data_IF_733373578605
#
_entry.id   IF_733373578605
#
_cell.length_a   1.000
_cell.length_b   1.000
_cell.length_c   1.000
_cell.angle_alpha   90.00
_cell.angle_beta   90.00
_cell.angle_gamma   90.00
#
_symmetry.space_group_name_H-M   'P 1'
#
loop_
_entity.id
_entity.type
_entity.pdbx_description
1 polymer ?
#
# COMPACT_ATOMS: atom_id res chain seq x y z
N UNK A 1 46.36 -34.54 -34.51
CA UNK A 1 46.35 -34.58 -33.45
C UNK A 1 44.75 -34.98 -33.57
N UNK A 2 44.21 -35.60 -33.37
CA UNK A 2 42.75 -36.28 -33.33
C UNK A 2 42.17 -36.14 -32.17
N UNK A 3 41.27 -35.21 -31.83
CA UNK A 3 40.14 -34.93 -31.18
C UNK A 3 39.65 -36.28 -30.57
N UNK A 4 40.08 -36.98 -29.56
CA UNK A 4 38.71 -37.89 -28.91
C UNK A 4 37.70 -37.39 -28.83
N UNK A 5 36.30 -37.75 -29.30
CA UNK A 5 34.99 -37.64 -28.77
C UNK A 5 35.04 -38.60 -27.45
N UNK A 6 34.54 -38.00 -26.72
CA UNK A 6 33.90 -38.54 -25.10
C UNK A 6 33.40 -39.47 -26.15
N UNK A 7 32.95 -41.08 -25.57
CA UNK A 7 31.91 -42.15 -25.87
C UNK A 7 31.32 -42.11 -24.38
N UNK A 8 29.76 -42.17 -24.41
CA UNK A 8 29.15 -42.65 -22.53
C UNK A 8 29.83 -44.67 -22.84
N UNK A 9 30.15 -44.43 -21.66
CA UNK A 9 30.65 -45.85 -21.14
C UNK A 9 29.39 -46.51 -20.08
N UNK A 10 29.52 -47.69 -21.02
CA UNK A 10 28.85 -48.70 -20.41
C UNK A 10 27.37 -48.48 -19.44
N UNK A 11 26.54 -49.38 -19.91
CA UNK A 11 25.52 -49.49 -19.08
C UNK A 11 25.57 -50.25 -17.54
N UNK A 12 26.30 -49.79 -16.69
CA UNK A 12 26.17 -50.22 -15.10
C UNK A 12 25.33 -48.99 -14.82
N UNK A 13 23.93 -49.43 -14.35
CA UNK A 13 23.43 -48.79 -13.53
C UNK A 13 22.68 -47.41 -13.58
N UNK A 14 22.46 -46.53 -14.75
CA UNK A 14 21.84 -45.33 -14.88
C UNK A 14 19.83 -45.65 -14.35
N UNK A 15 20.45 -44.96 -12.95
CA UNK A 15 19.15 -45.03 -12.18
C UNK A 15 18.47 -43.57 -12.96
N UNK A 16 17.75 -43.85 -13.92
CA UNK A 16 16.85 -43.06 -14.45
C UNK A 16 15.70 -42.53 -13.31
N UNK A 17 15.49 -41.14 -12.89
CA UNK A 17 14.62 -40.48 -11.69
C UNK A 17 13.65 -39.79 -12.88
N UNK A 18 12.83 -39.52 -12.93
CA UNK A 18 11.45 -39.12 -13.86
C UNK A 18 11.76 -37.90 -13.56
N UNK A 19 11.77 -36.94 -14.09
CA UNK A 19 11.25 -35.20 -13.80
C UNK A 19 9.87 -35.40 -13.08
N UNK A 20 9.32 -34.54 -12.12
CA UNK A 20 8.43 -34.07 -11.38
C UNK A 20 7.50 -33.02 -12.13
N UNK A 21 6.77 -32.87 -12.76
CA UNK A 21 6.18 -31.56 -12.89
C UNK A 21 6.19 -30.53 -11.59
N UNK A 22 5.92 -29.74 -11.43
CA UNK A 22 6.38 -28.82 -10.48
C UNK A 22 4.18 -28.60 -10.07
N UNK A 23 3.85 -28.34 -8.80
CA UNK A 23 3.02 -27.87 -8.38
C UNK A 23 1.61 -27.03 -9.09
N UNK A 24 0.19 -26.87 -9.33
CA UNK A 24 -0.05 -25.26 -9.53
C UNK A 24 -0.39 -24.61 -8.48
N UNK A 25 -0.37 -23.32 -8.73
CA UNK A 25 -1.02 -22.28 -8.06
C UNK A 25 -1.71 -21.61 -8.14
N UNK A 26 -2.86 -21.90 -7.49
CA UNK A 26 -4.31 -21.26 -8.01
C UNK A 26 -4.21 -19.84 -6.78
N UNK A 27 -4.30 -18.93 -7.27
CA UNK A 27 -4.23 -17.18 -6.96
C UNK A 27 -5.19 -17.00 -6.57
N UNK A 28 -5.30 -15.75 -5.33
CA UNK A 28 -6.52 -15.26 -5.09
C UNK A 28 -7.26 -14.28 -6.49
N UNK A 29 -5.92 -13.30 -7.21
CA UNK A 29 -6.40 -12.94 -8.21
C UNK A 29 -7.57 -13.32 -8.66
N UNK A 30 -8.42 -11.96 -9.69
CA UNK A 30 -9.78 -12.49 -10.00
C UNK A 30 -9.43 -11.91 -11.45
N UNK A 31 -9.10 -12.83 -12.53
CA UNK A 31 -8.72 -12.53 -13.81
C UNK A 31 -9.26 -10.71 -14.14
N UNK A 32 -10.84 -10.76 -13.82
CA UNK A 32 -11.94 -9.57 -14.51
C UNK A 32 -11.50 -8.57 -13.58
N UNK A 33 -11.42 -8.48 -12.86
CA UNK A 33 -10.73 -7.34 -11.46
C UNK A 33 -9.51 -6.75 -11.83
N UNK A 34 -8.62 -7.62 -12.44
CA UNK A 34 -7.00 -7.42 -12.70
C UNK A 34 -7.15 -6.99 -13.43
N UNK A 35 -7.72 -7.38 -15.02
CA UNK A 35 -7.84 -6.98 -16.03
C UNK A 35 -8.51 -5.26 -16.22
N UNK A 36 -9.46 -5.15 -15.56
CA UNK A 36 -10.50 -4.04 -15.48
C UNK A 36 -8.95 -2.58 -14.79
N UNK A 37 -8.63 -3.11 -13.27
CA UNK A 37 -7.55 -2.37 -12.81
C UNK A 37 -6.59 -1.44 -13.34
N UNK A 38 -6.24 -2.71 -14.38
CA UNK A 38 -4.95 -2.76 -15.55
C UNK A 38 -4.89 -1.40 -16.27
N UNK A 39 -6.33 -1.84 -17.39
CA UNK A 39 -6.68 -0.84 -18.14
C UNK A 39 -7.22 0.51 -17.44
N UNK A 40 -7.59 1.12 -16.55
CA UNK A 40 -7.89 2.06 -16.16
C UNK A 40 -7.11 3.03 -15.45
N UNK A 41 -5.65 1.94 -14.97
CA UNK A 41 -4.47 2.47 -14.41
C UNK A 41 -3.51 3.13 -15.33
N UNK A 42 -3.16 2.37 -16.42
CA UNK A 42 -2.94 2.85 -17.60
C UNK A 42 -3.65 3.81 -18.38
N UNK A 43 -5.01 4.18 -18.98
CA UNK A 43 -5.28 5.54 -19.12
C UNK A 43 -5.57 6.44 -17.89
N UNK A 44 -5.39 6.31 -16.59
CA UNK A 44 -5.75 7.34 -15.67
C UNK A 44 -4.06 7.58 -15.67
N UNK A 45 -3.11 6.83 -16.05
CA UNK A 45 -1.48 7.63 -15.72
C UNK A 45 -1.30 8.62 -17.22
N UNK A 46 -1.69 7.90 -18.36
CA UNK A 46 -1.56 8.74 -19.46
C UNK A 46 -2.34 10.13 -19.47
N UNK A 47 -3.76 10.06 -18.82
CA UNK A 47 -4.28 11.40 -18.98
C UNK A 47 -4.09 12.28 -18.34
N UNK A 48 -3.11 11.70 -16.67
CA UNK A 48 -2.76 12.77 -15.53
C UNK A 48 -1.26 12.47 -16.25
N UNK A 49 -0.82 12.65 -16.92
CA UNK A 49 0.91 12.47 -17.37
C UNK A 49 1.82 12.24 -16.33
N UNK A 50 1.51 10.90 -15.66
CA UNK A 50 2.14 10.40 -14.75
C UNK A 50 3.58 10.25 -15.09
N UNK A 51 4.61 10.94 -14.45
CA UNK A 51 6.11 10.45 -14.65
C UNK A 51 6.64 9.57 -13.87
N UNK A 52 5.97 8.87 -12.75
CA UNK A 52 6.49 8.16 -12.15
C UNK A 52 5.85 6.60 -12.07
N UNK A 53 4.86 6.71 -12.85
CA UNK A 53 3.70 5.68 -12.93
C UNK A 53 2.69 5.87 -12.00
N UNK A 54 1.65 4.22 -12.07
CA UNK A 54 0.80 4.32 -10.51
C UNK A 54 0.79 3.31 -10.48
N UNK A 55 -0.06 2.85 -9.47
CA UNK A 55 -0.39 1.66 -9.14
C UNK A 55 -1.56 0.95 -8.04
N UNK A 56 -2.40 0.26 -8.09
CA UNK A 56 -3.83 -0.35 -7.90
C UNK A 56 -3.43 -1.61 -7.27
N UNK A 57 -4.18 -1.67 -6.32
CA UNK A 57 -4.37 -2.90 -5.32
C UNK A 57 -5.30 -2.92 -4.57
N UNK A 58 -6.32 -4.19 -4.80
CA UNK A 58 -7.55 -4.18 -4.80
C UNK A 58 -7.48 -5.73 -3.60
N UNK A 59 -7.56 -5.54 -2.81
CA UNK A 59 -7.76 -6.48 -1.29
C UNK A 59 -9.29 -6.50 -0.62
N UNK A 60 -9.20 -7.63 -0.34
CA UNK A 60 -10.77 -7.96 0.14
C UNK A 60 -10.58 -7.63 1.53
N UNK A 61 -11.11 -6.72 2.28
CA UNK A 61 -11.11 -6.89 3.88
C UNK A 61 -11.21 -7.92 4.95
N UNK A 62 -11.53 -8.69 4.64
CA UNK A 62 -12.45 -9.40 5.47
C UNK A 62 -11.39 -10.32 5.86
N UNK A 63 -10.79 -11.02 4.34
CA UNK A 63 -9.55 -12.26 4.11
C UNK A 63 -8.47 -11.95 4.12
N UNK A 64 -8.24 -10.87 3.56
CA UNK A 64 -6.94 -10.57 2.89
C UNK A 64 -6.72 -10.59 1.58
N UNK A 65 -7.46 -11.26 0.91
CA UNK A 65 -7.34 -11.75 -0.60
C UNK A 65 -6.56 -10.48 -1.55
N UNK A 66 -5.81 -10.63 -2.18
CA UNK A 66 -5.28 -9.77 -3.13
C UNK A 66 -5.80 -10.13 -4.22
N UNK A 67 -7.56 -9.29 -4.64
CA UNK A 67 -7.91 -9.77 -6.11
C UNK A 67 -7.65 -9.13 -7.44
N UNK A 68 -6.60 -8.44 -7.05
CA UNK A 68 -5.92 -7.06 -7.79
C UNK A 68 -4.56 -6.27 -7.82
N UNK A 69 -3.22 -6.77 -8.19
CA UNK A 69 -2.32 -5.57 -8.30
C UNK A 69 -1.77 -5.32 -8.94
N UNK A 70 -1.92 -4.07 -9.64
CA UNK A 70 -1.46 -3.46 -11.06
C UNK A 70 -0.35 -2.75 -10.55
N UNK A 71 0.26 -2.30 -11.28
CA UNK A 71 1.29 -1.30 -11.91
C UNK A 71 1.58 -0.82 -13.34
N UNK A 72 1.31 0.51 -13.05
CA UNK A 72 1.97 1.40 -14.57
C UNK A 72 2.88 1.69 -14.67
N UNK A 73 4.00 2.23 -15.42
CA UNK A 73 4.20 1.39 -16.45
C UNK A 73 4.45 -0.28 -16.46
N UNK A 74 3.55 -0.78 -16.77
CA UNK A 74 4.39 -2.23 -17.01
C UNK A 74 4.69 -3.02 -17.83
N UNK A 75 5.09 -4.40 -18.28
CA UNK A 75 6.11 -4.96 -19.26
C UNK A 75 5.21 -6.31 -19.68
N UNK A 76 5.57 -6.49 -21.02
CA UNK A 76 5.50 -7.81 -21.29
C UNK A 76 6.26 -9.34 -21.38
N UNK A 77 5.63 -9.68 -20.15
CA UNK A 77 6.40 -11.54 -19.27
C UNK A 77 6.64 -12.02 -20.27
N UNK A 78 6.49 -12.15 -22.24
CA UNK A 78 6.80 -13.24 -22.79
C UNK A 78 7.73 -12.16 -23.37
N UNK A 79 8.51 -11.03 -23.40
CA UNK A 79 9.20 -10.41 -24.23
C UNK A 79 10.25 -9.30 -23.34
N UNK A 80 10.54 -10.00 -22.33
CA UNK A 80 10.60 -9.14 -20.41
C UNK A 80 12.18 -8.15 -20.39
N UNK A 81 12.85 -8.14 -22.16
CA UNK A 81 13.91 -7.26 -22.20
C UNK A 81 13.66 -6.68 -23.61
N UNK A 82 12.95 -6.57 -23.60
CA UNK A 82 12.38 -5.00 -25.13
C UNK A 82 11.85 -3.82 -23.90
N UNK A 83 11.56 -2.91 -24.54
CA UNK A 83 11.31 -1.41 -24.14
C UNK A 83 9.35 -1.51 -24.29
N UNK A 84 9.34 -0.94 -22.97
CA UNK A 84 7.92 -0.89 -22.56
C UNK A 84 6.92 -0.03 -22.41
N UNK A 85 7.60 0.94 -23.13
CA UNK A 85 6.95 2.43 -23.53
C UNK A 85 7.27 2.65 -24.70
N UNK A 86 6.16 3.33 -25.68
CA UNK A 86 6.86 4.31 -26.73
C UNK A 86 7.97 5.18 -26.66
N UNK A 87 7.82 5.67 -25.36
CA UNK A 87 9.13 6.58 -25.74
C UNK A 87 10.55 5.93 -25.44
N UNK A 88 10.59 5.27 -24.93
CA UNK A 88 11.63 3.82 -24.67
C UNK A 88 11.86 3.54 -26.18
N UNK A 89 10.63 2.82 -26.36
CA UNK A 89 10.93 2.06 -28.15
C UNK A 89 12.00 3.09 -29.30
N UNK A 90 11.25 4.61 -29.37
CA UNK A 90 12.27 5.31 -30.26
C UNK A 90 13.36 5.62 -29.55
N UNK A 91 14.13 4.83 -28.64
CA UNK A 91 15.59 5.05 -28.37
C UNK A 91 16.05 3.76 -27.77
N UNK A 92 15.65 3.04 -27.86
CA UNK A 92 16.28 1.55 -27.16
C UNK A 92 17.16 1.06 -28.27
N UNK A 93 16.89 0.66 -29.87
CA UNK A 93 18.12 0.09 -30.32
C UNK A 93 19.48 0.96 -29.84
N UNK A 94 19.23 2.20 -30.11
CA UNK A 94 20.82 3.28 -29.66
C UNK A 94 21.03 3.37 -28.49
N UNK A 95 20.25 2.62 -27.15
CA UNK A 95 20.48 3.11 -25.90
C UNK A 95 21.75 2.17 -24.76
N UNK A 96 22.20 2.87 -24.80
CA UNK A 96 23.64 2.05 -23.72
C UNK A 96 23.13 0.92 -23.03
N UNK A 97 23.69 -0.26 -22.84
CA UNK A 97 23.25 -1.48 -22.33
C UNK A 97 22.66 -1.18 -20.69
N UNK A 98 23.71 -0.32 -19.90
CA UNK A 98 23.89 -0.12 -18.56
C UNK A 98 21.71 0.91 -18.91
N UNK A 99 22.09 1.72 -19.56
CA UNK A 99 21.03 2.25 -19.19
C UNK A 99 19.60 1.49 -20.06
N UNK A 100 20.02 0.43 -20.93
CA UNK A 100 18.32 -0.44 -20.58
C UNK A 100 18.16 -1.25 -19.86
N UNK A 101 19.25 -1.68 -19.24
CA UNK A 101 19.24 -2.77 -17.64
C UNK A 101 18.63 -1.60 -16.51
N UNK A 102 18.59 -0.67 -16.23
CA UNK A 102 18.43 0.97 -15.30
C UNK A 102 17.25 0.80 -15.71
N UNK A 103 16.55 0.70 -17.30
CA UNK A 103 15.34 0.89 -17.64
C UNK A 103 14.28 -0.16 -17.11
N UNK A 104 14.99 -1.37 -17.56
CA UNK A 104 14.12 -3.03 -17.13
C UNK A 104 14.07 -2.80 -15.76
N UNK A 105 15.07 -2.89 -14.84
CA UNK A 105 14.97 -3.14 -13.87
C UNK A 105 13.92 -1.77 -13.31
N UNK A 106 13.68 -1.56 -13.63
CA UNK A 106 12.89 0.01 -12.68
C UNK A 106 11.22 -0.70 -12.81
N UNK A 107 10.49 -1.65 -13.98
CA UNK A 107 9.83 -2.20 -14.04
C UNK A 107 9.51 -3.30 -14.02
N UNK A 108 10.54 -4.35 -13.78
CA UNK A 108 10.44 -5.56 -13.62
C UNK A 108 10.41 -5.63 -12.17
N UNK A 109 10.43 -4.88 -10.79
CA UNK A 109 9.66 -4.50 -9.52
C UNK A 109 8.30 -4.41 -9.47
N UNK A 110 7.84 -4.83 -8.36
CA UNK A 110 6.29 -4.59 -7.96
C UNK A 110 6.37 -3.19 -7.29
N UNK A 111 6.17 -2.15 -7.52
CA UNK A 111 5.83 -1.04 -7.10
C UNK A 111 5.09 -1.31 -6.44
N UNK A 112 3.70 -2.00 -5.98
CA UNK A 112 2.73 -1.96 -4.90
C UNK A 112 3.45 -2.33 -3.80
N UNK A 113 4.23 -3.17 -3.71
CA UNK A 113 5.20 -3.74 -2.21
C UNK A 113 6.70 -3.33 -2.35
N UNK A 114 7.17 -3.15 -3.34
CA UNK A 114 9.00 -2.63 -3.53
C UNK A 114 8.95 -1.02 -3.25
N UNK A 115 7.74 -0.03 -4.04
CA UNK A 115 8.01 1.26 -3.61
C UNK A 115 8.03 1.74 -2.70
N UNK A 116 8.37 2.89 -1.44
CA UNK A 116 7.84 3.32 -0.82
C UNK A 116 7.16 4.66 -1.11
N UNK A 117 6.46 5.03 -0.29
CA UNK A 117 6.67 7.01 -0.88
C UNK A 117 5.46 7.90 0.50
N UNK A 118 5.21 9.10 0.48
CA UNK A 118 4.80 9.27 1.18
C UNK A 118 3.51 9.38 1.30
N UNK A 119 2.23 9.09 1.98
CA UNK A 119 1.33 8.74 1.64
C UNK A 119 0.19 9.95 1.64
N UNK A 120 0.92 11.05 2.24
CA UNK A 120 -0.10 12.48 2.78
C UNK A 120 -1.73 12.08 3.14
N UNK A 121 -2.59 12.76 3.05
CA UNK A 121 -3.51 12.96 3.83
C UNK A 121 -4.61 11.43 3.73
N UNK A 122 -4.33 10.51 2.51
CA UNK A 122 -5.20 9.38 2.97
C UNK A 122 -5.14 8.58 4.76
N UNK A 123 -3.46 8.94 5.24
CA UNK A 123 -3.01 8.59 6.16
C UNK A 123 -4.00 9.03 7.74
N UNK A 124 -4.52 10.37 7.26
CA UNK A 124 -5.47 10.52 8.07
C UNK A 124 -6.40 9.79 8.54
N UNK A 125 -7.12 8.99 7.83
CA UNK A 125 -7.80 7.81 8.41
C UNK A 125 -7.37 6.90 10.05
N UNK A 126 -5.99 6.56 9.93
CA UNK A 126 -5.13 5.55 10.59
C UNK A 126 -5.19 6.82 12.00
N UNK A 127 -4.79 8.41 12.05
CA UNK A 127 -4.57 9.17 12.73
C UNK A 127 -6.06 9.33 13.61
N UNK A 128 -7.22 9.27 12.55
CA UNK A 128 -8.91 9.26 12.89
C UNK A 128 -8.99 8.48 13.70
N UNK A 129 -8.93 7.12 13.34
CA UNK A 129 -9.01 5.77 14.09
C UNK A 129 -8.46 5.63 15.35
N UNK A 130 -7.54 5.66 15.65
CA UNK A 130 -6.58 6.24 16.93
C UNK A 130 -7.01 7.37 17.98
N UNK A 131 -7.53 8.39 17.32
CA UNK A 131 -8.05 9.53 18.36
C UNK A 131 -9.55 8.93 18.79
N UNK A 132 -10.42 8.43 17.68
CA UNK A 132 -11.81 7.91 18.08
C UNK A 132 -11.42 6.57 19.34
N UNK A 133 -10.48 5.53 19.18
CA UNK A 133 -10.43 4.55 19.82
C UNK A 133 -9.91 4.89 21.71
N UNK A 134 -9.17 6.28 21.35
CA UNK A 134 -8.68 6.24 22.64
C UNK A 134 -9.47 7.72 23.31
N UNK A 135 -10.72 7.66 22.55
CA UNK A 135 -11.99 8.44 23.23
C UNK A 135 -11.02 10.12 23.42
N UNK A 136 -10.27 10.59 22.11
CA UNK A 136 -9.65 11.41 22.51
C UNK A 136 -10.88 12.92 21.79
N UNK A 137 -12.09 11.92 21.19
CA UNK A 137 -12.89 13.16 19.98
C UNK A 137 -14.03 11.92 19.95
N UNK A 138 -14.97 12.90 19.17
CA UNK A 138 -15.91 11.77 18.49
C UNK A 138 -16.05 12.57 17.16
N UNK A 139 -17.03 11.87 16.51
CA UNK A 139 -17.07 12.08 14.78
C UNK A 139 -18.24 13.55 14.38
N UNK A 140 -19.23 13.82 15.55
CA UNK A 140 -19.69 14.79 14.59
C UNK A 140 -20.39 16.13 15.94
N UNK A 141 -19.05 16.38 16.69
CA UNK A 141 -18.86 17.70 18.03
C UNK A 141 -18.98 18.75 17.01
N UNK A 142 -19.64 19.74 16.73
CA UNK A 142 -19.98 20.37 15.99
C UNK A 142 -18.53 21.42 16.79
N UNK A 143 -17.74 22.88 16.19
CA UNK A 143 -16.91 22.96 17.00
C UNK A 143 -16.13 22.62 17.90
N UNK A 144 -15.61 21.65 17.81
CA UNK A 144 -14.56 20.90 18.56
C UNK A 144 -13.57 21.67 18.21
N UNK A 145 -13.37 21.72 16.93
CA UNK A 145 -12.16 21.72 16.34
C UNK A 145 -12.18 23.40 15.43
N UNK A 146 -11.02 24.28 15.60
CA UNK A 146 -11.43 25.43 15.04
C UNK A 146 -9.82 25.58 14.04
N UNK A 147 -9.72 25.31 12.64
CA UNK A 147 -9.05 25.75 11.87
C UNK A 147 -8.84 27.35 11.08
N UNK A 148 -7.57 27.82 12.10
CA UNK A 148 -7.24 29.09 11.62
C UNK A 148 -6.10 29.46 10.63
N UNK A 149 -6.21 28.09 9.60
CA UNK A 149 -5.29 28.40 8.76
C UNK A 149 -4.24 27.99 8.39
N UNK A 150 -3.83 27.38 10.29
CA UNK A 150 -2.49 26.73 10.41
C UNK A 150 -2.09 26.72 11.65
N UNK A 151 -1.27 25.21 12.53
CA UNK A 151 -0.77 25.50 13.93
C UNK A 151 0.58 25.64 13.68
N UNK A 152 0.99 25.92 15.38
CA UNK A 152 2.20 26.31 15.72
C UNK A 152 2.70 25.23 16.56
N UNK A 153 3.72 24.43 16.53
CA UNK A 153 4.38 23.11 16.53
C UNK A 153 5.82 23.80 17.00
N UNK A 154 5.91 23.21 18.47
CA UNK A 154 7.16 24.23 18.94
C UNK A 154 8.38 24.59 18.10
N UNK A 155 7.36 26.19 17.42
CA UNK A 155 8.22 27.54 16.93
C UNK A 155 7.68 27.36 15.38
N UNK A 156 7.10 26.30 14.57
CA UNK A 156 7.33 26.03 13.56
C UNK A 156 5.63 25.75 13.19
N UNK A 157 5.09 26.93 12.17
CA UNK A 157 4.04 27.12 11.90
C UNK A 157 3.83 25.89 10.65
N UNK A 158 3.02 24.82 10.55
CA UNK A 158 2.47 24.08 9.65
C UNK A 158 1.25 24.46 9.04
N UNK A 159 1.19 24.58 7.80
CA UNK A 159 0.03 25.41 7.44
C UNK A 159 -0.99 24.42 6.78
N UNK A 160 -2.09 24.35 6.75
CA UNK A 160 -3.64 23.97 5.86
C UNK A 160 -3.13 24.21 4.35
N UNK A 161 -3.95 23.34 3.65
CA UNK A 161 -4.05 23.68 2.12
C UNK A 161 -4.91 25.14 2.38
N UNK A 162 -5.81 25.21 2.97
CA UNK A 162 -7.09 26.47 2.60
C UNK A 162 -6.49 27.69 3.48
N UNK A 163 -4.94 27.99 3.98
CA UNK A 163 -4.48 28.83 5.10
C UNK A 163 -5.01 30.31 5.12
N UNK A 164 -5.72 30.30 3.30
CA UNK A 164 -6.11 31.91 3.54
C UNK A 164 -7.34 31.89 3.12
N UNK A 165 -7.91 30.85 3.38
CA UNK A 165 -9.30 31.00 3.80
C UNK A 165 -9.54 29.97 4.73
N UNK A 166 -9.08 29.89 5.97
CA UNK A 166 -9.44 28.98 6.95
C UNK A 166 -10.50 28.37 6.79
N UNK A 167 -10.96 26.64 7.50
CA UNK A 167 -12.20 25.98 7.84
C UNK A 167 -12.89 26.60 9.04
N UNK A 168 -12.24 27.25 9.69
CA UNK A 168 -12.99 27.79 11.08
C UNK A 168 -13.24 26.38 11.89
N UNK A 169 -15.00 26.98 12.09
CA UNK A 169 -15.03 25.44 13.35
C UNK A 169 -15.73 24.23 12.40
N UNK A 170 -14.79 23.36 12.81
CA UNK A 170 -15.01 22.18 12.41
C UNK A 170 -15.28 20.73 13.61
N UNK A 171 -16.27 20.09 13.10
CA UNK A 171 -16.53 18.42 13.73
C UNK A 171 -14.82 17.59 13.08
N UNK A 172 -14.98 16.41 13.81
CA UNK A 172 -13.62 15.42 13.25
C UNK A 172 -14.03 15.10 11.58
N UNK A 173 -15.52 14.87 11.69
CA UNK A 173 -16.17 14.42 10.36
C UNK A 173 -15.65 15.54 9.12
N UNK A 174 -16.25 16.97 9.93
CA UNK A 174 -16.01 17.83 8.81
C UNK A 174 -14.00 18.02 8.32
N UNK A 175 -13.32 18.16 9.97
CA UNK A 175 -12.20 18.15 9.38
C UNK A 175 -11.31 16.73 8.21
N UNK A 176 -11.97 15.81 8.53
CA UNK A 176 -11.38 14.58 7.93
C UNK A 176 -11.84 14.94 6.13
N UNK A 177 -13.66 15.63 5.90
CA UNK A 177 -13.77 15.45 5.04
C UNK A 177 -13.03 16.95 4.20
N UNK A 178 -12.87 17.76 4.94
CA UNK A 178 -12.24 19.31 4.37
C UNK A 178 -10.75 18.46 4.06
N UNK A 179 -9.62 17.89 4.77
CA UNK A 179 -8.61 17.13 5.11
C UNK A 179 -8.07 18.30 5.52
N UNK A 180 -8.25 18.64 6.97
CA UNK A 180 -7.58 20.00 7.55
C UNK A 180 -6.50 19.76 8.80
N UNK A 181 -5.18 19.93 7.83
CA UNK A 181 -4.34 19.24 8.79
C UNK A 181 -4.08 19.95 10.11
N UNK A 182 -4.51 21.23 10.63
CA UNK A 182 -4.18 21.51 11.76
C UNK A 182 -4.76 20.61 12.99
N UNK A 183 -6.01 19.81 12.31
CA UNK A 183 -6.85 19.05 13.06
C UNK A 183 -5.51 17.66 13.79
N UNK A 184 -5.91 16.90 12.90
CA UNK A 184 -4.92 15.76 12.78
C UNK A 184 -3.70 16.55 13.43
N UNK A 185 -3.07 16.94 13.54
CA UNK A 185 -1.40 17.62 14.01
C UNK A 185 -2.62 17.85 15.37
N UNK A 186 -3.35 18.36 16.19
CA UNK A 186 -3.76 18.61 17.32
C UNK A 186 -3.87 17.30 17.64
N UNK A 187 -4.25 16.09 16.88
CA UNK A 187 -5.01 14.76 17.70
C UNK A 187 -3.80 14.16 18.05
N UNK A 188 -2.74 14.14 16.98
CA UNK A 188 -1.38 13.59 17.25
C UNK A 188 -1.03 14.25 18.32
N UNK A 189 -0.88 15.65 18.51
CA UNK A 189 -0.03 16.18 19.85
C UNK A 189 -1.05 15.44 21.01
N UNK A 190 -2.29 15.32 20.81
CA UNK A 190 -3.22 14.86 22.18
C UNK A 190 -2.87 13.20 22.31
N UNK A 191 -2.61 12.87 21.74
CA UNK A 191 -2.11 10.95 21.71
C UNK A 191 -0.82 11.11 22.22
N UNK A 192 -0.05 12.09 21.82
CA UNK A 192 1.72 11.81 22.02
C UNK A 192 2.26 10.57 21.46
N UNK A 193 3.52 10.40 21.34
CA UNK A 193 4.05 9.57 20.58
C UNK A 193 4.34 8.46 20.68
N UNK A 194 3.93 7.62 22.25
CA UNK A 194 4.24 6.64 22.37
C UNK A 194 3.02 5.91 21.87
N UNK A 195 1.76 6.42 22.16
CA UNK A 195 0.26 5.98 21.79
C UNK A 195 -0.01 5.94 20.55
N UNK A 196 0.75 7.20 19.70
CA UNK A 196 1.09 6.68 18.18
C UNK A 196 1.72 5.95 17.56
N UNK A 197 2.82 5.51 18.33
CA UNK A 197 3.36 5.08 17.34
C UNK A 197 2.70 3.33 17.97
N UNK A 198 2.47 3.04 19.25
CA UNK A 198 1.83 1.68 19.03
C UNK A 198 0.48 1.25 18.34
N UNK A 199 0.01 2.68 17.90
CA UNK A 199 -1.12 2.45 16.93
C UNK A 199 -0.61 1.92 15.17
N UNK A 200 0.65 2.71 14.82
CA UNK A 200 1.38 2.24 13.69
C UNK A 200 1.95 1.15 14.08
N UNK A 201 2.21 0.09 14.93
CA UNK A 201 2.52 -0.66 15.01
C UNK A 201 1.37 -1.87 14.89
N UNK A 202 0.29 -1.55 15.58
CA UNK A 202 -1.18 -2.47 15.83
C UNK A 202 -1.51 -2.61 14.13
N UNK A 203 -1.42 -1.28 13.62
CA UNK A 203 -1.92 -1.31 12.20
C UNK A 203 -0.71 -1.69 11.14
N UNK A 204 0.45 -2.22 11.45
CA UNK A 204 1.31 -3.07 10.73
C UNK A 204 1.74 -2.19 9.67
N UNK A 205 2.40 -0.93 10.14
CA UNK A 205 2.72 0.15 9.14
C UNK A 205 4.70 0.51 9.51
N UNK A 206 4.54 -0.31 10.75
CA UNK A 206 6.12 0.08 11.16
C UNK A 206 7.32 -1.64 10.36
N UNK A 207 6.48 -2.34 10.31
CA UNK A 207 6.95 -3.19 9.44
C UNK A 207 6.49 -4.31 8.66
N UNK A 208 7.11 -4.89 7.65
CA UNK A 208 6.51 -5.53 6.03
C UNK A 208 5.13 -6.54 6.54
N UNK A 209 4.26 -6.30 5.66
CA UNK A 209 2.58 -7.23 5.43
C UNK A 209 3.19 -8.68 5.57
N UNK A 210 4.43 -9.28 5.20
CA UNK A 210 4.74 -10.39 4.73
C UNK A 210 3.81 -10.90 3.44
N UNK A 211 3.51 -10.07 2.99
CA UNK A 211 2.62 -10.80 1.94
C UNK A 211 3.57 -11.83 0.89
N UNK A 212 2.72 -12.91 0.03
CA UNK A 212 3.93 -13.93 0.05
C UNK A 212 4.44 -13.48 -1.77
N UNK A 213 5.08 -12.46 -1.95
CA UNK A 213 5.87 -12.04 -2.88
C UNK A 213 7.34 -11.78 -2.49
N UNK A 214 7.85 -11.43 -3.65
CA UNK A 214 9.61 -11.46 -2.91
C UNK A 214 9.56 -10.03 -2.85
N UNK A 215 10.57 -9.24 -2.26
CA UNK A 215 11.04 -7.49 -2.84
C UNK A 215 10.06 -7.26 -2.08
N UNK A 216 9.18 -7.14 -1.19
CA UNK A 216 8.61 -6.27 -0.26
C UNK A 216 9.50 -5.40 0.47
N UNK A 217 9.38 -4.24 0.20
CA UNK A 217 10.10 -3.27 1.06
C UNK A 217 9.27 -2.71 2.15
N UNK A 218 10.41 -2.79 3.61
CA UNK A 218 9.86 -1.92 4.41
C UNK A 218 9.73 -0.63 4.71
N UNK A 219 8.66 -0.30 5.89
CA UNK A 219 8.61 1.37 5.97
C UNK A 219 9.92 1.97 6.57
N UNK A 220 9.71 3.23 6.01
CA UNK A 220 10.91 4.34 6.64
C UNK A 220 10.32 5.38 7.53
N UNK A 221 10.63 5.00 9.16
CA UNK A 221 10.00 5.87 10.01
C UNK A 221 11.25 6.37 10.86
N UNK A 222 11.09 6.95 11.14
CA UNK A 222 12.06 7.78 12.34
C UNK A 222 11.91 7.13 13.76
N UNK A 223 12.91 6.37 14.34
CA UNK A 223 12.66 5.48 15.24
C UNK A 223 11.81 6.32 16.86
N UNK A 224 11.26 5.70 17.49
CA UNK A 224 9.67 6.03 18.05
C UNK A 224 10.79 7.29 19.26
N UNK A 225 11.68 7.14 19.95
CA UNK A 225 12.88 7.72 20.41
C UNK A 225 13.42 9.18 20.44
N UNK A 226 13.51 9.05 18.71
CA UNK A 226 13.97 10.28 18.03
C UNK A 226 13.14 11.21 18.02
N UNK A 227 11.67 10.58 17.77
CA UNK A 227 10.22 11.57 17.32
C UNK A 227 10.05 12.57 18.35
N UNK A 228 10.13 13.78 18.05
CA UNK A 228 9.61 14.91 18.79
C UNK A 228 8.56 15.46 18.89
N UNK A 229 7.76 16.32 18.48
CA UNK A 229 6.23 16.78 18.60
C UNK A 229 6.56 17.31 17.14
N UNK A 230 7.26 17.70 16.70
CA UNK A 230 7.06 18.31 14.74
C UNK A 230 7.12 17.29 13.83
N UNK A 231 8.23 16.08 14.54
CA UNK A 231 7.82 14.94 14.04
C UNK A 231 6.29 13.57 13.56
N UNK A 232 6.01 14.05 15.23
CA UNK A 232 5.02 13.37 15.24
C UNK A 232 3.31 13.93 14.41
N UNK A 233 3.95 15.82 14.69
CA UNK A 233 2.75 16.46 13.85
C UNK A 233 2.81 16.48 12.24
N UNK A 234 4.26 16.20 11.51
CA UNK A 234 3.81 15.53 10.36
C UNK A 234 3.77 14.69 9.89
N UNK A 235 4.09 13.31 10.33
CA UNK A 235 3.57 11.97 10.90
C UNK A 235 2.11 12.06 10.90
N UNK A 236 1.38 12.41 11.72
CA UNK A 236 -0.52 12.39 11.80
C UNK A 236 -1.32 13.04 10.85
N UNK A 237 -0.54 13.28 9.50
CA UNK A 237 -1.01 14.14 8.48
C UNK A 237 -0.49 13.33 6.99
N UNK A 238 0.33 12.10 7.43
CA UNK A 238 1.38 11.46 6.23
C UNK A 238 2.50 11.67 5.69
N UNK A 239 3.32 12.69 6.55
CA UNK A 239 4.27 13.43 5.48
C UNK A 239 5.29 12.82 6.25
N UNK A 240 6.65 12.84 6.00
CA UNK A 240 8.03 12.72 6.84
C UNK A 240 8.27 11.39 6.68
N UNK A 241 7.81 10.15 6.34
CA UNK A 241 7.55 8.90 6.21
C UNK A 241 7.35 8.29 4.89
N UNK A 242 7.96 6.94 4.59
CA UNK A 242 7.30 6.45 3.63
C UNK A 242 6.92 5.34 4.25
N UNK A 243 5.64 4.36 3.43
CA UNK A 243 5.07 3.25 3.64
C UNK A 243 5.21 2.42 2.34
N UNK A 244 4.60 1.60 1.84
CA UNK A 244 3.82 0.78 0.65
C UNK A 244 2.43 1.41 0.19
N UNK A 245 2.26 0.36 -1.07
CA UNK A 245 0.86 0.94 -1.25
C UNK A 245 0.32 -0.18 -0.53
N UNK A 246 0.72 -1.40 -0.29
CA UNK A 246 0.08 -2.50 0.11
C UNK A 246 0.14 -2.47 1.76
N UNK A 247 1.22 -1.87 2.43
CA UNK A 247 1.07 -1.17 3.70
C UNK A 247 -0.42 -0.66 4.28
N UNK A 248 -0.64 0.38 3.23
CA UNK A 248 -1.60 1.12 3.56
C UNK A 248 -3.05 0.73 2.83
N UNK A 249 -2.91 -0.08 2.17
CA UNK A 249 -4.66 -1.13 1.68
C UNK A 249 -4.63 -1.55 2.87
N UNK A 250 -3.89 -2.56 3.50
CA UNK A 250 -4.00 -3.26 4.47
C UNK A 250 -4.69 -3.01 5.60
N UNK A 251 -3.57 -1.98 6.03
CA UNK A 251 -4.28 -0.61 7.33
C UNK A 251 -5.91 -0.46 6.99
N UNK A 252 -5.90 0.38 5.86
CA UNK A 252 -7.55 0.75 5.55
C UNK A 252 -8.36 -0.39 5.60
N UNK A 253 -7.98 -1.73 5.25
CA UNK A 253 -9.12 -2.78 4.93
C UNK A 253 -9.07 -3.22 6.49
N UNK A 254 -8.20 -3.25 7.22
CA UNK A 254 -8.58 -3.41 9.04
C UNK A 254 -9.40 -2.56 9.38
N UNK A 255 -9.87 -1.10 9.14
CA UNK A 255 -10.96 -0.28 9.22
C UNK A 255 -12.03 -0.47 8.46
N UNK A 256 -11.90 -1.70 7.32
CA UNK A 256 -13.14 -1.50 6.56
C UNK A 256 -13.81 -2.88 7.41
N UNK A 257 -13.08 -4.01 7.70
CA UNK A 257 -13.71 -5.12 8.39
C UNK A 257 -14.21 -5.38 9.76
N UNK A 258 -14.19 -4.28 10.36
CA UNK A 258 -14.63 -4.24 11.65
C UNK A 258 -13.45 -3.91 12.87
N UNK A 259 -12.31 -3.72 12.56
CA UNK A 259 -11.21 -3.48 13.19
C UNK A 259 -10.37 -4.54 13.42
N UNK A 260 -10.07 -6.19 12.71
CA UNK A 260 -9.02 -6.84 12.52
C UNK A 260 -8.08 -6.71 11.64
N UNK A 261 -6.67 -6.67 12.28
CA UNK A 261 -5.44 -6.92 11.06
C UNK A 261 -5.57 -8.25 10.19
N UNK A 262 -5.84 -8.05 9.22
CA UNK A 262 -5.56 -9.34 8.28
C UNK A 262 -4.09 -9.06 7.65
N UNK A 263 -3.63 -10.84 7.19
CA UNK A 263 -2.49 -10.00 6.48
C UNK A 263 -2.73 -10.60 5.30
N UNK A 264 -1.76 -9.96 4.05
CA UNK A 264 -2.35 -10.10 2.80
C UNK A 264 -1.97 -11.31 2.07
N UNK A 265 -3.05 -12.10 1.23
CA UNK A 265 -2.76 -12.99 0.58
C UNK A 265 -2.84 -13.17 -0.66
N UNK A 266 -1.83 -13.65 -1.40
CA UNK A 266 -1.81 -13.81 -2.95
C UNK A 266 -1.94 -15.34 -3.42
N UNK A 267 -1.07 -16.74 -2.78
CA UNK A 267 -1.78 -17.67 -2.97
C UNK A 267 -2.97 -18.32 -2.61
N UNK A 268 -4.04 -19.10 -3.08
CA UNK A 268 -5.08 -19.13 -2.30
C UNK A 268 -4.72 -20.74 -2.06
N UNK A 269 -4.83 -21.53 -3.06
CA UNK A 269 -4.60 -23.31 -2.86
C UNK A 269 -3.10 -23.81 -4.09
N UNK A 270 -2.23 -24.84 -3.52
CA UNK A 270 -1.79 -25.46 -4.05
C UNK A 270 -2.37 -26.45 -4.73
N UNK A 271 -2.00 -26.89 -5.73
CA UNK A 271 -2.69 -28.48 -6.20
C UNK A 271 -1.35 -29.43 -6.97
N UNK A 272 -1.27 -30.63 -6.06
CA UNK A 272 -0.33 -31.75 -6.59
C UNK A 272 -0.10 -31.85 -7.42
N UNK A 273 0.89 -31.60 -8.56
CA UNK A 273 1.14 -32.26 -10.27
C UNK A 273 0.53 -33.57 -10.32
N UNK A 274 1.29 -34.68 -9.42
CA UNK A 274 1.13 -36.08 -9.48
C UNK A 274 -0.50 -36.50 -9.05
N UNK A 275 -1.04 -36.08 -7.49
CA UNK A 275 -1.90 -36.33 -6.83
C UNK A 275 -3.28 -35.93 -6.76
N UNK A 276 -3.36 -34.67 -7.43
CA UNK A 276 -4.84 -33.42 -7.51
C UNK A 276 -4.43 -33.40 -6.16
N UNK A 277 -4.21 -34.05 -4.36
CA UNK A 277 -4.07 -33.03 -4.05
C UNK A 277 -4.18 -31.55 -3.88
N UNK A 278 -5.75 -31.11 -2.83
CA UNK A 278 -5.58 -29.48 -2.84
C UNK A 278 -5.36 -29.15 -1.51
N UNK A 279 -3.93 -28.31 -1.41
CA UNK A 279 -4.11 -27.45 0.03
C UNK A 279 -4.23 -26.45 -0.41
N UNK A 280 -5.44 -25.66 0.56
CA UNK A 280 -5.53 -24.38 1.47
C UNK A 280 -4.83 -23.52 2.07
N UNK A 281 -4.31 -22.52 1.20
CA UNK A 281 -3.42 -21.30 2.19
C UNK A 281 -4.40 -20.88 3.26
N UNK A 282 -4.19 -20.75 4.49
CA UNK A 282 -5.16 -20.24 5.35
C UNK A 282 -5.18 -18.69 5.38
N UNK A 283 -6.60 -18.23 5.79
CA UNK A 283 -6.65 -17.06 6.31
C UNK A 283 -5.53 -16.88 7.49
N UNK A 284 -4.74 -15.53 7.48
CA UNK A 284 -4.52 -15.14 8.64
C UNK A 284 -4.78 -14.04 9.10
N UNK A 285 -5.55 -14.03 9.97
CA UNK A 285 -6.56 -13.01 10.78
C UNK A 285 -5.17 -13.07 12.08
N UNK A 286 -4.72 -11.39 12.50
CA UNK A 286 -4.26 -10.85 13.50
C UNK A 286 -4.48 -10.26 14.54
N UNK A 287 -4.15 -9.52 15.13
CA UNK A 287 -4.87 -9.02 16.38
C UNK A 287 -5.80 -7.93 16.04
N UNK A 288 -6.47 -7.33 16.98
CA UNK A 288 -7.82 -6.64 16.61
C UNK A 288 -6.75 -4.94 16.94
N UNK A 289 -6.78 -4.36 16.22
CA UNK A 289 -6.34 -2.68 15.97
C UNK A 289 -7.15 -2.10 16.64
N UNK A 290 -8.17 -1.75 16.31
CA UNK A 290 -9.50 -0.91 16.82
C UNK A 290 -10.66 -1.32 17.34
N UNK A 291 -11.43 -0.84 17.66
CA UNK A 291 -12.97 -1.60 18.36
C UNK A 291 -14.21 -1.66 17.26
N UNK A 292 -14.88 -2.26 16.77
CA UNK A 292 -16.35 -2.41 15.90
C UNK A 292 -16.78 -1.21 15.80
N UNK A 293 -17.09 -0.40 16.96
CA UNK A 293 -17.58 0.68 16.90
C UNK A 293 -16.92 2.07 16.46
N UNK A 294 -15.37 2.16 16.83
CA UNK A 294 -14.80 3.01 15.91
C UNK A 294 -14.47 2.69 14.61
N UNK A 295 -14.35 1.50 13.85
CA UNK A 295 -14.65 1.29 12.59
C UNK A 295 -15.71 1.56 11.74
N UNK A 296 -16.69 1.17 12.62
CA UNK A 296 -18.16 2.16 11.81
C UNK A 296 -18.21 3.68 12.11
N UNK A 297 -17.81 4.14 12.98
CA UNK A 297 -17.73 5.72 13.27
C UNK A 297 -16.97 6.14 12.02
N UNK A 298 -15.32 5.54 11.72
CA UNK A 298 -14.33 6.14 10.42
C UNK A 298 -15.04 5.50 9.26
N UNK A 299 -15.92 4.24 9.14
CA UNK A 299 -16.24 4.43 7.77
C UNK A 299 -17.82 5.30 7.54
N UNK A 300 -18.34 5.33 8.41
CA UNK A 300 -19.31 6.57 8.36
C UNK A 300 -18.61 7.85 8.03
N UNK A 301 -17.68 8.43 8.52
CA UNK A 301 -17.00 9.51 7.90
C UNK A 301 -16.17 9.25 7.20
N UNK A 302 -16.17 8.23 6.19
CA UNK A 302 -15.77 7.92 4.82
C UNK A 302 -16.26 8.58 3.87
N UNK A 303 -17.74 7.86 4.21
CA UNK A 303 -18.61 8.25 3.54
C UNK A 303 -19.06 9.87 2.72
N UNK A 304 -18.48 10.90 3.82
CA UNK A 304 -18.86 12.17 3.77
C UNK A 304 -17.67 12.98 2.67
N UNK A 305 -16.73 12.17 3.02
CA UNK A 305 -15.55 12.47 1.71
C UNK A 305 -15.86 12.28 0.13
N UNK A 306 -16.80 11.42 0.12
CA UNK A 306 -17.30 11.28 -1.53
C UNK A 306 -18.46 11.72 -1.27
N UNK A 307 -19.30 11.91 -0.82
CA UNK A 307 -20.70 12.77 -0.91
C UNK A 307 -20.85 14.28 -0.73
N UNK A 308 -19.78 14.67 -0.17
CA UNK A 308 -19.69 16.06 0.48
C UNK A 308 -18.48 16.96 0.61
N UNK A 309 -17.26 16.32 0.45
CA UNK A 309 -15.95 16.11 0.56
C UNK A 309 -15.04 16.96 -0.58
N UNK A 310 -14.03 16.64 -0.78
CA UNK A 310 -12.96 17.22 -1.91
C UNK A 310 -13.30 16.16 -3.15
N UNK A 311 -13.96 14.94 -2.82
CA UNK A 311 -13.95 14.00 -4.29
C UNK A 311 -15.00 14.54 -4.60
N UNK A 312 -15.88 15.74 -4.38
CA UNK A 312 -17.25 15.83 -5.39
C UNK A 312 -17.36 16.27 -6.89
N UNK A 313 -16.23 16.38 -7.28
CA UNK A 313 -16.08 16.65 -8.60
C UNK A 313 -15.49 15.22 -9.43
N UNK A 314 -15.61 14.41 -9.08
CA UNK A 314 -15.13 13.40 -10.17
C UNK A 314 -16.80 12.62 -10.84
#
# INVERSE_FOLDING_TARGET
>A
MQMQKGGEIGHEGENYVSAIDGNDLVLTVDFTIQSIVEKYLEEACIDNKCTDGGNIVVMNPQNGDILAMATYPSYNLNTPYEAYTEELKQSWDTMEQAEKTKNLQAVWRNKAIADTYEPGSVFKLITSSAALEEGITDTDKEGEFCCTGGIEVAGVRIKCWRYYRPHGSESLRQALMNSCNPVFIGLGQKMGVHTYYNYLNKFKLLNKTGIDLPGEANSIFLAENKAGPVELATISFGQRFEITPIQLVTAVSAIANGGESVKPRLVKQIINSQTKEVKDIPVQKEERVISKETSEKVLSMMESVVSEGTRKKC
#
